data_IF_210324398457
#
_entry.id   IF_210324398457
#
_cell.length_a   1.000
_cell.length_b   1.000
_cell.length_c   1.000
_cell.angle_alpha   90.00
_cell.angle_beta   90.00
_cell.angle_gamma   90.00
#
_symmetry.space_group_name_H-M   'P 1'
#
loop_
_entity.id
_entity.type
_entity.pdbx_description
1 polymer ?
#
# COMPACT_ATOMS: atom_id res chain seq x y z
N UNK A 1 37.87 -51.02 34.78
CA UNK A 1 38.70 -49.81 35.36
C UNK A 1 39.38 -48.90 34.69
N UNK A 2 38.62 -47.78 34.12
CA UNK A 2 39.18 -47.03 33.59
C UNK A 2 38.67 -45.59 33.81
N UNK A 3 39.83 -44.31 33.90
CA UNK A 3 39.51 -43.39 34.82
C UNK A 3 38.43 -42.45 34.30
N UNK A 4 37.69 -41.21 35.21
CA UNK A 4 37.06 -40.43 35.09
C UNK A 4 37.48 -39.30 34.52
N UNK A 5 37.47 -38.74 33.25
CA UNK A 5 37.77 -37.75 32.80
C UNK A 5 36.94 -36.11 33.16
N UNK A 6 37.45 -35.44 34.15
CA UNK A 6 36.81 -34.00 34.36
C UNK A 6 36.56 -33.16 33.45
N UNK A 7 35.31 -32.76 33.09
CA UNK A 7 35.41 -31.81 32.17
C UNK A 7 35.42 -30.36 32.69
N UNK A 8 35.87 -29.09 32.94
CA UNK A 8 35.80 -28.25 33.57
C UNK A 8 34.48 -27.05 32.80
N UNK A 9 33.96 -26.84 33.45
CA UNK A 9 32.36 -26.09 33.84
C UNK A 9 33.06 -24.66 33.01
N UNK A 10 33.19 -24.00 31.69
CA UNK A 10 33.15 -23.05 30.85
C UNK A 10 31.72 -22.31 31.31
N UNK A 11 32.01 -21.25 32.45
CA UNK A 11 30.83 -19.96 32.44
C UNK A 11 31.29 -19.25 31.33
N UNK A 12 30.00 -19.40 30.54
CA UNK A 12 29.85 -18.48 29.20
C UNK A 12 28.88 -16.94 30.04
N UNK A 13 29.82 -15.79 29.87
CA UNK A 13 28.76 -14.50 30.29
C UNK A 13 28.22 -14.19 29.86
N UNK A 14 27.30 -14.11 30.16
CA UNK A 14 25.76 -13.01 29.37
C UNK A 14 26.42 -12.24 27.90
N UNK A 15 25.85 -12.53 26.85
CA UNK A 15 25.57 -12.18 25.69
C UNK A 15 24.29 -11.58 25.35
N UNK A 16 23.25 -10.84 26.63
CA UNK A 16 22.64 -9.86 26.46
C UNK A 16 21.98 -9.00 26.33
N UNK A 17 23.04 -8.76 25.70
CA UNK A 17 23.13 -6.79 25.63
C UNK A 17 23.19 -6.39 23.97
N UNK A 18 22.94 -7.02 23.24
CA UNK A 18 22.74 -6.73 21.68
C UNK A 18 21.40 -6.56 21.02
N UNK A 19 20.37 -7.16 21.33
CA UNK A 19 19.47 -7.29 20.42
C UNK A 19 18.52 -5.79 20.68
N UNK A 20 19.03 -5.65 21.82
CA UNK A 20 17.96 -4.01 21.90
C UNK A 20 18.32 -2.83 21.49
N UNK A 21 18.90 -2.71 21.06
CA UNK A 21 19.76 -1.46 19.73
C UNK A 21 18.68 -1.50 18.51
N UNK A 22 18.48 -2.51 18.23
CA UNK A 22 18.25 -2.73 16.67
C UNK A 22 16.46 -2.38 16.58
N UNK A 23 15.98 -1.85 18.05
CA UNK A 23 14.45 -1.31 17.41
C UNK A 23 14.34 -0.08 17.93
N UNK A 24 15.45 0.87 17.91
CA UNK A 24 15.77 1.83 17.98
C UNK A 24 15.94 2.62 16.53
N UNK A 25 16.37 1.97 15.71
CA UNK A 25 16.58 2.52 14.54
C UNK A 25 14.96 2.14 13.48
N UNK A 26 14.24 3.24 13.95
CA UNK A 26 13.09 3.26 13.38
C UNK A 26 13.06 2.89 12.44
N UNK A 27 11.98 2.10 12.22
CA UNK A 27 11.23 1.59 11.00
C UNK A 27 11.27 2.71 9.64
N UNK A 28 11.57 2.22 8.68
CA UNK A 28 12.03 3.58 7.44
C UNK A 28 10.57 3.98 6.92
N UNK A 29 10.89 5.13 6.29
CA UNK A 29 9.34 6.03 5.97
C UNK A 29 8.68 5.21 4.71
N UNK A 30 7.33 5.19 5.60
CA UNK A 30 6.25 3.96 4.81
C UNK A 30 6.45 5.02 3.72
N UNK A 31 6.60 4.22 2.43
CA UNK A 31 6.71 4.51 1.33
C UNK A 31 5.12 5.26 1.01
N UNK A 32 4.39 4.44 0.76
CA UNK A 32 3.25 4.65 0.64
C UNK A 32 2.35 5.34 1.60
N UNK A 33 2.28 6.06 3.07
CA UNK A 33 1.96 6.38 3.94
C UNK A 33 0.53 5.59 3.97
N UNK A 34 -0.23 5.96 5.28
CA UNK A 34 -1.68 5.25 5.99
C UNK A 34 -2.80 5.47 5.07
N UNK A 35 -2.69 6.71 3.95
CA UNK A 35 -4.15 6.73 3.07
C UNK A 35 -4.79 6.21 2.10
N UNK A 36 -3.03 5.93 1.69
CA UNK A 36 -2.35 4.90 0.28
C UNK A 36 -2.90 3.19 0.11
N UNK A 37 -2.29 2.88 1.58
CA UNK A 37 -1.90 1.99 2.41
C UNK A 37 -3.73 1.44 2.61
N UNK A 38 -4.71 1.94 3.44
CA UNK A 38 -5.89 1.54 3.28
C UNK A 38 -7.12 1.98 2.21
N UNK A 39 -6.43 2.82 1.14
CA UNK A 39 -7.24 3.21 -0.02
C UNK A 39 -6.55 1.58 -1.01
N UNK A 40 -5.55 1.00 -0.81
CA UNK A 40 -5.35 -0.59 -1.45
C UNK A 40 -6.12 -1.17 -1.20
N UNK A 41 -6.35 -1.61 0.30
CA UNK A 41 -7.49 -2.53 1.18
C UNK A 41 -8.45 -2.44 0.76
N UNK A 42 -9.45 -1.39 0.90
CA UNK A 42 -10.56 -0.76 0.64
C UNK A 42 -10.58 -1.20 -0.75
N UNK A 43 -9.57 -0.76 -1.63
CA UNK A 43 -10.05 -1.26 -3.26
C UNK A 43 -10.36 -2.92 -3.23
N UNK A 44 -9.26 -3.70 -2.50
CA UNK A 44 -9.03 -5.10 -2.27
C UNK A 44 -10.59 -5.51 -1.95
N UNK A 45 -10.99 -4.72 -1.38
CA UNK A 45 -12.38 -5.30 -0.82
C UNK A 45 -13.92 -4.31 -1.62
N UNK A 46 -13.52 -4.08 -2.48
CA UNK A 46 -14.53 -3.87 -3.67
C UNK A 46 -15.65 -2.23 -3.08
N UNK A 47 -14.62 -1.84 -2.03
CA UNK A 47 -15.47 -0.76 -1.25
C UNK A 47 -14.84 0.80 -1.74
N UNK A 48 -15.24 1.14 -3.39
CA UNK A 48 -14.70 1.90 -4.40
C UNK A 48 -14.88 3.27 -3.96
N UNK A 49 -16.18 4.00 -3.27
CA UNK A 49 -16.41 4.52 -2.57
C UNK A 49 -15.15 5.18 -1.22
N UNK A 50 -15.05 4.49 -0.52
CA UNK A 50 -13.91 4.13 0.18
C UNK A 50 -12.84 4.64 0.39
N UNK A 51 -12.08 3.24 -1.38
CA UNK A 51 -10.74 3.83 -1.94
C UNK A 51 -10.61 4.94 -2.35
N UNK A 52 -11.52 5.92 -3.50
CA UNK A 52 -11.21 7.15 -3.67
C UNK A 52 -11.56 8.06 -2.71
N UNK A 53 -12.26 8.11 -1.95
CA UNK A 53 -12.08 9.04 -0.59
C UNK A 53 -10.65 9.00 0.19
N UNK A 54 -9.98 7.81 0.12
CA UNK A 54 -8.72 7.41 1.03
C UNK A 54 -7.71 8.17 -0.10
N UNK A 55 -7.53 7.70 -0.93
CA UNK A 55 -6.96 7.61 -2.31
C UNK A 55 -7.09 9.49 -2.55
N UNK A 56 -7.99 10.61 -2.18
CA UNK A 56 -7.91 11.99 -2.48
C UNK A 56 -7.42 12.28 -0.97
N UNK A 57 -7.41 11.81 0.10
CA UNK A 57 -6.67 12.21 1.46
C UNK A 57 -5.38 12.08 0.87
N UNK A 58 -4.83 10.98 0.20
CA UNK A 58 -3.40 10.98 -0.02
C UNK A 58 -3.09 12.21 -1.16
N UNK A 59 -3.65 12.77 -2.01
CA UNK A 59 -3.28 13.36 -2.72
C UNK A 59 -3.53 14.64 -2.33
N UNK A 60 -3.84 14.80 -0.91
CA UNK A 60 -4.36 16.37 -0.28
C UNK A 60 -2.83 16.56 0.71
N UNK A 61 -2.24 15.54 1.00
CA UNK A 61 -0.45 15.17 1.87
C UNK A 61 0.33 16.19 0.60
N UNK A 62 1.68 16.92 1.70
CA UNK A 62 2.67 17.65 1.02
C UNK A 62 3.22 16.32 0.88
N UNK A 63 3.39 15.07 0.87
CA UNK A 63 4.38 14.44 0.57
C UNK A 63 4.10 13.90 -1.10
N UNK A 64 5.10 14.33 -2.22
CA UNK A 64 5.32 13.87 -3.56
C UNK A 64 4.80 12.66 -3.84
N UNK A 65 5.64 11.42 -2.98
CA UNK A 65 5.35 10.46 -2.84
C UNK A 65 4.06 10.10 -2.66
N UNK A 66 3.23 10.35 -1.53
CA UNK A 66 2.05 10.40 -1.40
C UNK A 66 1.16 10.15 -2.53
N UNK A 67 1.19 11.42 -2.87
CA UNK A 67 0.40 12.30 -3.68
C UNK A 67 0.53 11.42 -5.45
N UNK A 68 2.15 11.08 -5.59
CA UNK A 68 2.31 10.27 -6.91
C UNK A 68 1.10 8.53 -6.83
N UNK A 69 0.87 8.18 -6.02
CA UNK A 69 0.74 7.09 -5.35
C UNK A 69 -0.82 7.16 -5.28
N UNK A 70 -1.69 7.97 -4.92
CA UNK A 70 -2.63 8.33 -4.56
C UNK A 70 -3.74 8.36 -5.78
N UNK A 71 -2.81 9.66 -6.62
CA UNK A 71 -3.36 9.15 -8.24
C UNK A 71 -3.20 8.16 -8.82
N UNK A 72 -2.56 7.44 -8.86
CA UNK A 72 -2.00 5.91 -9.73
C UNK A 72 -3.17 5.05 -9.00
N UNK A 73 -3.44 4.94 -7.13
CA UNK A 73 -4.88 4.13 -6.81
C UNK A 73 -6.08 4.89 -7.69
N UNK A 74 -6.03 6.09 -7.50
CA UNK A 74 -7.98 6.71 -8.60
C UNK A 74 -7.66 6.11 -9.57
N UNK A 75 -6.75 6.39 -10.46
CA UNK A 75 -6.61 6.09 -11.97
C UNK A 75 -7.07 4.08 -11.56
N UNK A 76 -6.32 3.81 -10.81
CA UNK A 76 -6.64 2.01 -11.07
C UNK A 76 -8.35 1.44 -10.34
N UNK A 77 -8.89 2.44 -9.78
CA UNK A 77 -9.76 2.46 -8.80
C UNK A 77 -10.80 2.50 -10.01
N UNK A 78 -11.10 3.70 -10.66
CA UNK A 78 -11.88 4.46 -11.30
C UNK A 78 -11.87 3.17 -13.02
N UNK A 79 -10.43 2.86 -13.82
CA UNK A 79 -10.46 1.49 -14.34
C UNK A 79 -11.41 0.39 -14.30
N UNK A 80 -10.90 0.10 -12.70
CA UNK A 80 -11.98 -1.33 -12.28
C UNK A 80 -12.67 -1.34 -11.94
N UNK A 81 -13.86 -0.35 -11.86
CA UNK A 81 -15.25 0.33 -11.79
C UNK A 81 -15.72 0.79 -12.80
N UNK A 82 -15.01 0.36 -13.93
CA UNK A 82 -15.27 0.55 -15.85
C UNK A 82 -14.88 1.60 -16.30
N UNK A 83 -15.03 3.14 -15.47
CA UNK A 83 -14.65 4.63 -15.90
C UNK A 83 -13.13 4.34 -16.36
N UNK A 84 -13.07 4.37 -17.56
CA UNK A 84 -11.81 4.38 -17.87
C UNK A 84 -11.33 5.61 -18.40
N UNK A 85 -11.96 6.20 -19.06
CA UNK A 85 -11.98 7.73 -19.32
C UNK A 85 -11.74 8.79 -18.19
N UNK A 86 -12.31 8.91 -17.09
CA UNK A 86 -11.66 9.40 -15.84
C UNK A 86 -10.43 8.90 -15.53
N UNK A 87 -10.63 7.70 -15.19
CA UNK A 87 -8.87 7.03 -15.51
C UNK A 87 -7.44 7.64 -16.31
N UNK A 88 -8.11 7.57 -17.62
CA UNK A 88 -6.86 8.36 -18.28
C UNK A 88 -7.07 10.13 -18.57
N UNK A 89 -8.25 10.69 -17.77
CA UNK A 89 -7.77 12.11 -17.87
C UNK A 89 -6.71 12.50 -16.51
N UNK A 90 -6.39 11.46 -15.39
CA UNK A 90 -5.57 11.55 -14.29
C UNK A 90 -4.47 11.62 -14.71
N UNK A 91 -3.88 11.37 -16.22
CA UNK A 91 -2.64 10.69 -16.19
C UNK A 91 -1.58 12.20 -16.44
N UNK A 92 -1.88 13.41 -16.79
CA UNK A 92 -1.03 14.37 -16.62
C UNK A 92 -0.56 14.75 -15.92
N UNK A 93 -1.46 14.42 -14.98
CA UNK A 93 -1.31 14.71 -13.27
C UNK A 93 -0.55 13.69 -12.83
N UNK A 94 -0.89 12.33 -13.01
CA UNK A 94 0.25 11.32 -12.46
C UNK A 94 1.56 11.40 -12.76
N UNK A 95 2.01 12.49 -14.51
CA UNK A 95 3.14 12.67 -14.81
C UNK A 95 3.73 13.69 -14.10
N UNK A 96 3.01 14.65 -13.55
CA UNK A 96 3.52 16.07 -12.77
C UNK A 96 4.15 15.32 -11.47
N UNK A 97 2.79 15.14 -10.97
CA UNK A 97 3.19 14.00 -8.90
C UNK A 97 4.92 13.09 -9.50
N UNK A 98 5.00 12.12 -10.35
CA UNK A 98 5.86 11.56 -10.18
C UNK A 98 7.04 12.16 -10.76
N UNK A 99 7.11 13.34 -11.60
CA UNK A 99 8.50 14.14 -12.09
C UNK A 99 8.92 15.04 -10.88
N UNK A 100 7.87 15.24 -9.93
CA UNK A 100 8.30 16.10 -8.72
C UNK A 100 8.69 14.87 -7.72
N UNK A 101 8.38 13.83 -7.76
CA UNK A 101 8.75 13.27 -6.32
C UNK A 101 10.03 12.01 -7.31
N UNK A 102 10.92 12.22 -8.52
CA UNK A 102 11.61 11.34 -8.78
C UNK A 102 12.74 12.16 -9.43
N UNK A 103 11.75 13.81 -10.00
CA UNK A 103 12.96 14.85 -10.97
C UNK A 103 13.43 14.19 -12.26
N UNK A 104 12.35 12.98 -12.52
CA UNK A 104 12.53 12.74 -14.05
C UNK A 104 10.92 12.33 -14.48
N UNK A 105 10.61 12.57 -15.96
CA UNK A 105 9.60 12.44 -16.64
C UNK A 105 9.05 11.16 -16.06
N UNK A 106 8.20 10.90 -16.15
CA UNK A 106 7.18 9.57 -15.84
C UNK A 106 6.96 9.06 -17.96
N UNK A 107 7.61 7.82 -17.76
CA UNK A 107 7.19 7.29 -19.44
C UNK A 107 5.90 6.41 -18.93
N UNK A 108 4.84 6.41 -20.49
CA UNK A 108 3.59 6.11 -20.79
C UNK A 108 3.25 4.37 -20.14
N UNK A 109 4.76 3.84 -20.75
CA UNK A 109 4.29 1.97 -19.98
C UNK A 109 4.97 2.04 -18.99
N UNK A 110 5.21 3.08 -18.05
CA UNK A 110 5.78 2.37 -16.77
C UNK A 110 4.55 3.05 -16.09
N UNK A 111 3.70 3.94 -16.51
CA UNK A 111 2.03 4.50 -15.77
C UNK A 111 1.64 3.38 -15.88
N UNK A 112 1.07 2.94 -17.28
CA UNK A 112 0.25 1.64 -17.42
C UNK A 112 0.90 0.37 -16.37
N UNK A 113 2.05 0.24 -16.75
CA UNK A 113 2.35 -0.92 -15.90
C UNK A 113 2.33 -0.57 -14.46
N UNK A 114 2.29 0.28 -13.76
CA UNK A 114 2.21 0.30 -12.07
C UNK A 114 0.40 0.76 -12.08
N UNK A 115 -0.36 1.45 -12.75
CA UNK A 115 -2.14 1.42 -13.05
C UNK A 115 -2.00 -0.41 -12.95
N UNK A 116 -1.75 -1.37 -14.19
CA UNK A 116 -2.04 -2.50 -13.93
C UNK A 116 -1.67 -3.41 -12.47
N UNK A 117 -0.33 -3.29 -11.63
CA UNK A 117 0.05 -3.67 -11.03
C UNK A 117 -1.05 -3.79 -9.51
N UNK A 118 -1.32 -2.37 -9.35
CA UNK A 118 -2.42 -1.62 -8.49
C UNK A 118 -4.26 -2.68 -8.84
N UNK A 119 -3.94 -2.61 -9.90
CA UNK A 119 -5.24 -3.62 -10.30
C UNK A 119 -5.04 -4.84 -9.76
N UNK A 120 -4.46 -5.41 -10.77
CA UNK A 120 -3.58 -7.08 -10.11
C UNK A 120 -3.62 -7.58 -8.87
N UNK A 121 -3.25 -6.49 -7.88
CA UNK A 121 -3.05 -6.77 -6.14
C UNK A 121 -4.65 -6.80 -6.01
N UNK A 122 -5.54 -5.61 -6.25
CA UNK A 122 -6.79 -5.92 -6.05
C UNK A 122 -7.21 -6.76 -6.11
N UNK A 123 -7.53 -7.55 -7.43
CA UNK A 123 -8.11 -8.46 -7.74
C UNK A 123 -7.73 -9.87 -6.92
N UNK A 124 -6.38 -10.29 -6.78
CA UNK A 124 -5.48 -11.24 -6.38
C UNK A 124 -6.31 -11.08 -4.50
N UNK A 125 -6.39 -10.02 -4.09
CA UNK A 125 -6.90 -9.90 -2.99
C UNK A 125 -8.47 -10.26 -2.81
N UNK A 126 -9.17 -9.78 -3.82
CA UNK A 126 -10.99 -10.40 -3.78
C UNK A 126 -10.71 -12.18 -3.27
N UNK A 127 -9.90 -12.65 -4.58
CA UNK A 127 -9.82 -13.74 -4.77
C UNK A 127 -9.44 -14.40 -3.43
N UNK A 128 -8.58 -14.28 -2.84
CA UNK A 128 -7.72 -14.61 -1.31
C UNK A 128 -8.92 -14.43 -0.76
N UNK A 129 -9.84 -13.38 -0.59
CA UNK A 129 -11.12 -13.18 0.14
C UNK A 129 -12.75 -14.31 -0.13
N UNK A 130 -12.52 -14.76 -1.19
CA UNK A 130 -13.63 -15.33 -2.28
C UNK A 130 -14.46 -14.83 -2.25
N UNK A 131 -14.21 -13.19 -2.53
CA UNK A 131 -14.90 -12.05 -3.07
C UNK A 131 -15.24 -12.24 -4.98
N UNK A 132 -16.18 -12.05 -5.19
CA UNK A 132 -15.72 -11.72 -6.97
C UNK A 132 -14.70 -10.86 -7.28
N UNK A 133 -14.23 -11.17 -8.64
CA UNK A 133 -12.98 -10.09 -8.99
C UNK A 133 -13.38 -9.11 -9.92
N UNK A 134 -14.47 -9.03 -9.98
CA UNK A 134 -15.03 -7.69 -10.84
C UNK A 134 -15.58 -6.98 -9.79
N UNK A 135 -16.14 -6.92 -8.48
CA UNK A 135 -16.83 -6.57 -7.79
C UNK A 135 -18.31 -6.17 -8.21
N UNK A 136 -18.83 -6.94 -9.54
CA UNK A 136 -20.27 -7.03 -9.91
C UNK A 136 -21.19 -7.07 -8.63
N UNK A 137 -21.13 -8.24 -8.16
CA UNK A 137 -22.11 -8.96 -6.81
C UNK A 137 -21.71 -8.90 -5.52
N UNK A 138 -21.08 -7.55 -5.46
CA UNK A 138 -20.32 -7.14 -3.94
C UNK A 138 -21.35 -5.91 -3.35
N UNK A 139 -21.88 -6.02 -2.45
CA UNK A 139 -22.52 -5.50 -1.76
C UNK A 139 -22.01 -4.13 -1.10
N UNK A 140 -22.45 -2.74 -2.09
CA UNK A 140 -21.60 -1.75 -1.75
C UNK A 140 -21.51 -1.08 -0.24
N UNK A 141 -20.88 -1.36 0.95
CA UNK A 141 -20.73 -0.72 2.12
C UNK A 141 -21.25 1.12 1.74
N UNK A 142 -22.54 1.32 2.08
CA UNK A 142 -22.51 2.72 1.76
C UNK A 142 -22.09 3.95 2.82
N UNK A 143 -21.59 4.87 2.81
CA UNK A 143 -21.30 5.65 3.25
C UNK A 143 -21.35 5.66 4.89
N UNK A 144 -20.56 5.57 5.94
CA UNK A 144 -20.81 5.68 7.36
C UNK A 144 -21.90 6.70 7.54
N UNK A 145 -22.68 6.63 8.77
CA UNK A 145 -23.70 7.79 8.66
C UNK A 145 -22.62 8.68 9.53
N UNK A 146 -22.99 9.86 9.10
CA UNK A 146 -22.38 11.29 9.94
C UNK A 146 -22.88 10.96 11.42
N UNK A 147 -21.91 11.35 12.53
CA UNK A 147 -22.28 11.17 13.54
C UNK A 147 -23.73 12.32 13.91
N UNK A 148 -24.71 12.36 14.25
CA UNK A 148 -25.45 13.28 14.70
C UNK A 148 -24.75 14.20 15.62
N UNK A 149 -24.93 15.04 15.27
CA UNK A 149 -24.96 16.21 15.56
C UNK A 149 -25.41 16.58 16.81
#
# INVERSE_FOLDING_TARGET
MRPIESRPRLRRPLLAGLCASALLLGCGKDPLGPENRFALVAFGQCSYDQALMLAEQAIASDNADHVERGLLLKAAILRDRGDTAAAEALYPEIAAAWERARDKPLKSSRRERKIQLLLDIARAERRAKELDPDCENVPQKGPRPEPDA
#
